data_IF_400232761629
#
_entry.id   IF_400232761629
#
_cell.length_a   1.000
_cell.length_b   1.000
_cell.length_c   1.000
_cell.angle_alpha   90.00
_cell.angle_beta   90.00
_cell.angle_gamma   90.00
#
_symmetry.space_group_name_H-M   'P 1'
#
loop_
_entity.id
_entity.type
_entity.pdbx_description
1 polymer ?
#
# COMPACT_ATOMS: atom_id res chain seq x y z
N UNK A 1 35.24 13.76 6.03
CA UNK A 1 35.95 12.68 7.12
C UNK A 1 35.47 11.56 7.44
N UNK A 2 36.19 10.46 6.59
CA UNK A 2 35.75 9.09 6.96
C UNK A 2 35.58 8.56 8.12
N UNK A 3 34.39 8.42 8.59
CA UNK A 3 34.11 7.91 10.01
C UNK A 3 34.72 6.00 9.77
N UNK A 4 35.47 5.80 11.09
CA UNK A 4 35.68 4.38 10.69
C UNK A 4 34.95 3.79 11.73
N UNK A 5 34.20 2.76 11.68
CA UNK A 5 33.48 1.73 12.60
C UNK A 5 33.93 0.91 13.19
N UNK A 6 34.18 0.70 14.39
CA UNK A 6 34.62 -0.17 15.38
C UNK A 6 34.08 -1.08 15.86
N UNK A 7 33.83 -2.62 15.28
CA UNK A 7 33.07 -3.45 16.05
C UNK A 7 33.85 -4.82 16.79
N UNK A 8 32.81 -3.92 18.13
CA UNK A 8 33.44 -4.89 19.49
C UNK A 8 32.63 -6.47 19.84
N UNK A 9 33.03 -7.39 19.84
CA UNK A 9 32.23 -8.50 20.45
C UNK A 9 32.40 -8.59 22.09
N UNK A 10 31.38 -8.54 22.88
CA UNK A 10 31.60 -8.88 24.47
C UNK A 10 31.61 -10.45 24.59
N UNK A 11 32.66 -10.73 25.84
CA UNK A 11 32.26 -12.14 26.09
C UNK A 11 31.06 -12.17 27.09
N UNK A 12 30.72 -13.83 26.59
CA UNK A 12 29.71 -14.30 27.11
C UNK A 12 29.49 -14.04 28.70
N UNK A 13 28.52 -13.55 29.13
CA UNK A 13 28.55 -12.69 30.52
C UNK A 13 28.23 -11.72 31.05
N UNK A 14 29.15 -10.74 30.34
CA UNK A 14 29.16 -9.93 30.48
C UNK A 14 27.58 -8.59 29.95
N UNK A 15 27.63 -8.00 30.99
CA UNK A 15 26.10 -7.18 30.43
C UNK A 15 26.64 -5.76 29.73
N UNK A 16 25.82 -5.18 28.43
CA UNK A 16 26.11 -4.18 27.76
C UNK A 16 26.03 -2.93 28.56
N UNK A 17 24.85 -2.97 29.38
CA UNK A 17 25.49 -1.76 30.46
C UNK A 17 26.04 -1.28 31.33
N UNK A 18 26.72 -2.80 31.93
CA UNK A 18 28.11 -2.23 32.70
C UNK A 18 29.32 -1.70 31.78
N UNK A 19 29.53 -2.84 29.98
CA UNK A 19 30.26 -2.57 29.51
C UNK A 19 30.37 -0.92 29.12
N UNK A 20 29.19 -0.22 28.91
CA UNK A 20 29.12 0.90 28.14
C UNK A 20 28.93 2.54 29.46
N UNK A 21 29.12 1.86 30.63
CA UNK A 21 29.25 2.38 31.73
C UNK A 21 30.83 2.71 31.99
N UNK A 22 31.16 1.45 32.28
CA UNK A 22 32.98 1.57 32.27
C UNK A 22 33.36 1.76 30.94
N UNK A 23 33.25 1.78 30.10
CA UNK A 23 33.89 2.29 28.87
C UNK A 23 34.18 3.32 28.21
N UNK A 24 32.67 3.89 28.66
CA UNK A 24 32.93 5.18 28.25
C UNK A 24 33.54 6.34 28.79
N UNK A 25 33.87 6.65 30.17
CA UNK A 25 34.63 7.35 30.53
C UNK A 25 36.47 7.10 29.91
N UNK A 26 36.77 5.87 30.06
CA UNK A 26 37.94 5.19 29.45
C UNK A 26 37.76 5.69 28.05
N UNK A 27 36.99 5.45 27.28
CA UNK A 27 37.35 6.20 25.88
C UNK A 27 37.57 7.25 26.26
N UNK A 28 37.14 8.42 26.07
CA UNK A 28 37.00 9.78 26.21
C UNK A 28 38.22 10.22 26.56
N UNK A 29 39.02 9.41 27.92
CA UNK A 29 40.42 10.02 28.35
C UNK A 29 41.40 9.08 27.31
N UNK A 30 41.39 8.32 26.65
CA UNK A 30 42.30 7.05 25.96
C UNK A 30 42.41 7.31 24.68
N UNK A 31 40.84 7.88 24.03
CA UNK A 31 41.08 7.44 22.35
C UNK A 31 41.06 8.58 21.71
N UNK A 32 41.46 9.77 22.59
CA UNK A 32 41.42 11.08 22.23
C UNK A 32 43.14 11.32 21.80
N UNK A 33 44.03 11.00 20.31
CA UNK A 33 44.87 11.35 19.53
C UNK A 33 44.91 12.05 18.26
N UNK A 34 45.65 13.41 18.55
CA UNK A 34 45.36 14.28 17.18
C UNK A 34 44.14 14.86 17.21
N UNK A 35 44.10 14.05 15.69
CA UNK A 35 42.40 14.27 15.44
C UNK A 35 41.51 13.76 15.16
N UNK A 36 41.94 12.48 15.57
CA UNK A 36 40.83 11.03 15.94
C UNK A 36 40.16 11.30 17.45
N UNK A 37 39.39 11.09 17.57
CA UNK A 37 38.71 11.01 18.40
C UNK A 37 36.79 10.06 18.18
N UNK A 38 37.11 9.02 19.80
CA UNK A 38 35.91 8.09 19.75
C UNK A 38 34.67 9.52 19.53
N UNK A 39 33.99 9.26 18.97
CA UNK A 39 32.04 9.77 19.27
C UNK A 39 31.55 9.14 19.70
N UNK A 40 30.99 8.13 19.71
CA UNK A 40 30.02 7.29 20.43
C UNK A 40 30.11 6.38 20.13
N UNK A 41 29.67 4.99 21.76
CA UNK A 41 29.63 3.61 21.51
C UNK A 41 28.33 3.11 22.02
N UNK A 42 27.80 2.54 20.91
CA UNK A 42 26.27 2.23 21.06
C UNK A 42 25.88 0.91 21.01
N UNK A 43 25.10 -0.05 21.24
CA UNK A 43 25.00 -1.17 21.00
C UNK A 43 24.33 -1.90 19.58
N UNK A 44 24.36 -2.97 18.87
CA UNK A 44 24.46 -3.00 17.79
C UNK A 44 22.63 -2.93 17.60
N UNK A 45 22.35 -3.33 19.02
CA UNK A 45 20.66 -3.15 18.57
C UNK A 45 20.08 -1.40 18.28
N UNK A 46 21.14 -0.40 19.17
CA UNK A 46 20.61 0.56 19.37
C UNK A 46 20.48 1.60 17.60
N UNK A 47 22.09 0.30 17.40
CA UNK A 47 22.46 1.58 15.47
C UNK A 47 21.04 0.69 14.64
N UNK A 48 20.73 -0.56 15.07
CA UNK A 48 19.67 -1.20 13.95
C UNK A 48 18.42 -0.06 14.35
N UNK A 49 17.90 -0.20 15.87
CA UNK A 49 16.02 0.66 15.64
C UNK A 49 16.50 2.24 15.79
N UNK A 50 17.60 3.28 15.81
CA UNK A 50 18.01 4.04 15.00
C UNK A 50 17.92 4.24 13.76
N UNK A 51 18.96 3.42 12.74
CA UNK A 51 18.95 3.26 11.40
C UNK A 51 17.08 2.93 10.76
N UNK A 52 16.59 2.40 11.26
CA UNK A 52 15.02 1.69 11.07
C UNK A 52 13.81 3.06 11.05
N UNK A 53 14.67 3.85 12.42
CA UNK A 53 13.57 4.74 12.83
C UNK A 53 14.05 6.23 12.05
N UNK A 54 14.76 6.30 11.52
CA UNK A 54 15.45 7.50 10.25
C UNK A 54 15.10 7.06 9.02
N UNK A 55 15.31 5.84 8.72
CA UNK A 55 15.49 5.41 6.87
C UNK A 55 14.24 5.14 7.03
N UNK A 56 13.33 4.02 7.86
CA UNK A 56 12.51 3.35 7.00
C UNK A 56 11.27 3.71 7.52
N UNK A 57 10.67 3.95 8.54
CA UNK A 57 9.82 4.90 9.20
C UNK A 57 9.08 5.89 8.61
N UNK A 58 10.06 7.27 8.27
CA UNK A 58 9.42 7.80 7.61
C UNK A 58 9.25 7.98 6.07
N UNK A 59 9.54 6.76 5.15
CA UNK A 59 9.95 6.50 3.94
C UNK A 59 8.37 5.53 4.11
N UNK A 60 7.94 4.36 5.30
CA UNK A 60 7.14 3.91 5.00
C UNK A 60 5.40 5.10 5.47
N UNK A 61 5.52 5.70 6.49
CA UNK A 61 4.36 6.57 6.73
C UNK A 61 4.36 7.52 5.25
N UNK A 62 5.25 8.15 4.80
CA UNK A 62 4.94 8.95 3.20
C UNK A 62 4.58 8.01 2.37
N UNK A 63 4.81 6.36 1.98
CA UNK A 63 4.16 5.99 0.98
C UNK A 63 2.58 5.36 1.38
N UNK A 64 2.67 4.94 3.05
CA UNK A 64 1.19 4.75 3.61
C UNK A 64 0.32 6.07 3.35
N UNK A 65 0.84 7.52 3.85
CA UNK A 65 -0.50 8.51 3.18
C UNK A 65 -0.18 8.64 1.26
N UNK A 66 0.22 8.45 0.64
CA UNK A 66 0.25 8.93 -0.58
C UNK A 66 -0.54 7.75 -1.15
N UNK A 67 -0.34 6.50 -0.99
CA UNK A 67 -1.53 5.27 -0.44
C UNK A 67 -2.99 6.02 -0.49
N UNK A 68 -3.17 6.09 0.79
CA UNK A 68 -4.20 6.90 1.15
C UNK A 68 -5.13 7.70 0.45
N UNK A 69 -4.46 8.42 0.13
CA UNK A 69 -4.62 10.06 -0.95
C UNK A 69 -4.94 9.15 -2.48
N UNK A 70 -4.60 8.41 -2.47
CA UNK A 70 -4.74 7.49 -4.18
C UNK A 70 -5.93 7.11 -4.09
N UNK A 71 -6.32 6.16 -2.60
CA UNK A 71 -7.54 5.32 -2.25
C UNK A 71 -8.71 6.55 -2.02
N UNK A 72 -8.65 7.38 -1.31
CA UNK A 72 -10.19 8.83 -1.76
C UNK A 72 -9.95 8.86 -2.85
N UNK A 73 -9.06 9.54 -3.82
CA UNK A 73 -8.91 9.96 -5.14
C UNK A 73 -10.11 8.57 -5.75
N UNK A 74 -10.03 7.29 -5.81
CA UNK A 74 -10.04 5.94 -6.25
C UNK A 74 -11.19 6.52 -5.94
N UNK A 75 -11.99 6.13 -5.17
CA UNK A 75 -13.30 6.25 -4.32
C UNK A 75 -14.06 7.20 -4.67
N UNK A 76 -13.92 8.85 -4.66
CA UNK A 76 -14.63 9.53 -5.01
C UNK A 76 -14.68 9.78 -6.76
N UNK A 77 -13.68 9.47 -7.30
CA UNK A 77 -13.60 9.03 -8.50
C UNK A 77 -15.08 8.12 -9.34
N UNK A 78 -14.72 6.99 -8.53
CA UNK A 78 -15.76 5.73 -8.80
C UNK A 78 -17.34 6.27 -8.23
N UNK A 79 -17.74 6.50 -7.07
CA UNK A 79 -19.07 7.28 -7.02
C UNK A 79 -19.23 8.32 -7.68
N UNK A 80 -18.57 9.28 -8.26
CA UNK A 80 -18.70 10.16 -8.95
C UNK A 80 -19.41 10.02 -10.33
N UNK A 81 -18.65 8.86 -11.09
CA UNK A 81 -18.87 8.54 -12.62
C UNK A 81 -20.41 7.42 -12.27
N UNK A 82 -20.30 6.51 -11.32
CA UNK A 82 -21.63 6.06 -11.17
C UNK A 82 -22.57 6.49 -10.70
N UNK A 83 -22.60 7.70 -10.20
CA UNK A 83 -23.81 8.52 -9.69
C UNK A 83 -24.47 9.35 -10.76
N UNK A 84 -23.18 9.94 -12.20
CA UNK A 84 -23.56 10.50 -13.14
C UNK A 84 -24.05 9.59 -14.37
N UNK A 85 -23.80 8.25 -14.37
CA UNK A 85 -23.98 7.20 -14.91
C UNK A 85 -25.75 6.87 -14.55
N UNK A 86 -25.94 6.63 -12.96
CA UNK A 86 -27.11 6.22 -13.19
C UNK A 86 -28.22 7.32 -12.94
N UNK A 87 -27.76 8.84 -12.91
CA UNK A 87 -28.70 9.33 -13.83
C UNK A 87 -29.25 9.31 -15.24
N UNK A 88 -28.17 9.08 -15.84
CA UNK A 88 -28.85 9.50 -17.61
C UNK A 88 -29.15 7.69 -17.89
N UNK A 89 -28.88 6.84 -17.29
CA UNK A 89 -29.56 5.62 -17.13
C UNK A 89 -31.31 5.40 -16.27
N UNK A 90 -31.67 6.33 -15.59
CA UNK A 90 -33.35 6.62 -15.51
C UNK A 90 -34.46 5.82 -16.12
N UNK A 91 -34.38 6.41 -17.44
CA UNK A 91 -35.15 5.92 -18.37
C UNK A 91 -35.07 4.13 -18.30
N UNK A 92 -33.85 3.71 -18.95
CA UNK A 92 -33.57 2.59 -18.89
C UNK A 92 -33.93 1.45 -17.87
N UNK A 93 -33.47 1.95 -16.65
CA UNK A 93 -33.83 1.43 -15.12
C UNK A 93 -35.59 1.34 -15.04
N UNK A 94 -36.33 2.60 -15.39
CA UNK A 94 -37.73 2.12 -15.24
C UNK A 94 -37.98 1.93 -16.38
N UNK A 95 -37.69 1.49 -18.03
CA UNK A 95 -38.11 0.25 -18.91
C UNK A 95 -38.25 -0.61 -18.07
N UNK A 96 -36.79 -1.17 -17.41
CA UNK A 96 -36.59 -2.87 -17.05
C UNK A 96 -37.79 -3.22 -15.76
N UNK A 97 -38.16 -2.48 -14.92
CA UNK A 97 -38.76 -2.25 -13.58
C UNK A 97 -39.86 -2.37 -14.46
N UNK A 98 -40.54 -1.82 -15.57
CA UNK A 98 -41.78 -1.82 -16.16
C UNK A 98 -42.35 -3.10 -16.78
N UNK A 99 -41.21 -3.96 -17.27
CA UNK A 99 -40.79 -5.22 -17.65
C UNK A 99 -41.00 -6.18 -16.50
N UNK A 100 -40.83 -6.13 -15.02
CA UNK A 100 -41.34 -6.82 -14.43
C UNK A 100 -39.52 -7.34 -13.66
N UNK A 101 -38.29 -6.50 -13.65
CA UNK A 101 -37.23 -6.31 -13.15
C UNK A 101 -37.60 -6.12 -11.57
N UNK A 102 -36.64 -6.80 -10.91
CA UNK A 102 -36.71 -6.92 -9.58
C UNK A 102 -35.77 -5.53 -9.01
N UNK A 103 -35.91 -4.77 -8.08
CA UNK A 103 -34.41 -3.58 -7.65
C UNK A 103 -33.67 -4.70 -7.40
N UNK A 104 -32.95 -5.56 -7.33
CA UNK A 104 -32.12 -6.11 -6.59
C UNK A 104 -31.43 -6.88 -8.22
N UNK A 105 -31.92 -6.88 -9.59
CA UNK A 105 -31.36 -7.31 -10.42
C UNK A 105 -31.20 -5.86 -11.19
N UNK A 106 -31.05 -4.80 -10.71
CA UNK A 106 -30.92 -3.54 -10.89
C UNK A 106 -29.45 -3.69 -10.44
N UNK A 107 -29.13 -3.57 -9.27
CA UNK A 107 -28.16 -3.58 -8.23
C UNK A 107 -27.02 -4.45 -8.75
N UNK A 108 -27.44 -6.07 -9.13
CA UNK A 108 -26.71 -6.94 -9.95
C UNK A 108 -25.62 -6.45 -11.00
N UNK A 109 -26.58 -5.64 -11.79
CA UNK A 109 -26.55 -5.88 -13.23
C UNK A 109 -25.46 -4.49 -12.98
N UNK A 110 -25.65 -3.52 -12.51
CA UNK A 110 -23.92 -2.12 -12.03
C UNK A 110 -23.29 -2.52 -11.02
N UNK A 111 -23.44 -3.89 -10.40
CA UNK A 111 -22.35 -3.91 -9.80
C UNK A 111 -21.88 -5.13 -10.57
N UNK A 112 -22.32 -5.95 -11.37
CA UNK A 112 -21.59 -6.65 -12.37
C UNK A 112 -20.54 -5.82 -13.40
N UNK A 113 -21.26 -5.07 -13.73
CA UNK A 113 -20.39 -3.40 -14.86
C UNK A 113 -19.03 -3.26 -14.49
N UNK A 114 -19.43 -2.72 -13.19
CA UNK A 114 -18.31 -2.27 -12.33
C UNK A 114 -17.44 -3.17 -11.43
N UNK A 115 -17.75 -4.23 -11.62
CA UNK A 115 -16.54 -6.02 -11.10
C UNK A 115 -15.65 -5.78 -12.81
N UNK A 116 -16.80 -5.99 -13.62
CA UNK A 116 -16.25 -6.01 -15.25
C UNK A 116 -14.71 -4.93 -15.50
N UNK A 117 -15.56 -3.66 -15.21
CA UNK A 117 -14.48 -2.79 -15.00
C UNK A 117 -13.28 -2.71 -14.35
N UNK A 118 -13.65 -3.15 -12.88
CA UNK A 118 -12.14 -3.31 -11.98
C UNK A 118 -11.71 -4.43 -12.55
N UNK A 119 -11.85 -5.62 -13.03
CA UNK A 119 -11.22 -6.59 -13.45
C UNK A 119 -9.96 -6.21 -14.70
N UNK A 120 -10.40 -5.62 -15.54
CA UNK A 120 -10.10 -4.73 -16.95
C UNK A 120 -9.03 -3.82 -16.33
N UNK A 121 -9.33 -3.28 -15.57
CA UNK A 121 -8.47 -1.93 -15.21
C UNK A 121 -6.86 -2.50 -14.16
N UNK A 122 -7.67 -3.25 -13.72
CA UNK A 122 -6.53 -3.82 -12.37
C UNK A 122 -5.46 -5.09 -13.06
N UNK A 123 -6.37 -5.76 -14.62
CA UNK A 123 -4.80 -7.08 -15.19
C UNK A 123 -4.62 -5.64 -15.40
N UNK A 124 -5.18 -4.89 -16.95
CA UNK A 124 -3.93 -3.62 -17.34
C UNK A 124 -2.49 -2.94 -16.81
N UNK A 125 -3.01 -2.84 -15.25
CA UNK A 125 -2.29 -2.17 -14.30
C UNK A 125 -1.07 -3.06 -13.80
N UNK A 126 -1.52 -4.66 -13.46
CA UNK A 126 -0.68 -5.07 -13.03
C UNK A 126 0.46 -5.75 -14.44
N UNK A 127 -0.31 -5.81 -15.43
CA UNK A 127 0.68 -5.89 -16.54
C UNK A 127 2.14 -4.69 -16.65
N UNK A 128 1.24 -3.49 -16.63
CA UNK A 128 2.07 -2.24 -16.52
C UNK A 128 2.88 -2.10 -15.55
N UNK A 129 2.85 -3.11 -14.18
CA UNK A 129 3.61 -2.63 -13.53
C UNK A 129 4.73 -3.54 -13.49
N UNK A 130 4.28 -4.68 -13.83
CA UNK A 130 4.93 -6.35 -14.09
C UNK A 130 6.04 -5.47 -15.25
N UNK A 131 5.78 -5.20 -15.94
CA UNK A 131 6.80 -4.77 -17.09
C UNK A 131 7.68 -3.51 -16.81
N UNK A 132 7.22 -2.65 -15.33
CA UNK A 132 7.81 -1.94 -15.34
C UNK A 132 9.33 -2.44 -13.99
N UNK A 133 8.65 -3.00 -13.40
CA UNK A 133 9.71 -4.24 -12.56
C UNK A 133 10.50 -5.12 -13.42
N UNK A 134 10.02 -5.36 -14.04
CA UNK A 134 11.11 -6.53 -14.68
C UNK A 134 12.18 -5.14 -15.76
N UNK A 135 11.97 -4.44 -15.98
CA UNK A 135 12.93 -2.97 -16.31
C UNK A 135 13.72 -2.79 -15.76
N UNK A 136 13.25 -2.59 -14.42
CA UNK A 136 14.14 -1.97 -13.08
C UNK A 136 15.45 -2.91 -12.65
N UNK A 137 14.96 -4.23 -13.27
CA UNK A 137 15.52 -5.19 -12.83
C UNK A 137 15.13 -5.89 -11.18
N UNK A 138 14.13 -5.42 -10.59
CA UNK A 138 13.39 -5.77 -9.46
C UNK A 138 13.65 -7.44 -9.36
N UNK A 139 12.85 -8.15 -10.37
CA UNK A 139 12.91 -9.57 -10.77
C UNK A 139 14.02 -10.21 -10.42
N UNK A 140 15.56 -9.59 -10.60
CA UNK A 140 16.93 -10.20 -10.52
C UNK A 140 17.25 -9.54 -9.15
N UNK A 141 17.07 -8.83 -8.08
CA UNK A 141 17.19 -8.63 -6.73
C UNK A 141 18.41 -7.42 -6.89
N UNK A 142 18.60 -6.63 -8.10
CA UNK A 142 19.48 -5.96 -8.45
C UNK A 142 19.66 -4.66 -7.33
N UNK A 143 18.14 -4.17 -7.20
CA UNK A 143 17.86 -3.17 -6.68
C UNK A 143 17.55 -3.16 -5.35
N UNK A 144 17.72 -4.62 -5.21
CA UNK A 144 17.49 -4.68 -3.29
C UNK A 144 18.21 -5.08 -2.46
N UNK A 145 18.85 -3.88 -1.05
CA UNK A 145 20.13 -3.91 -0.43
C UNK A 145 19.45 -5.98 -0.19
N UNK A 146 20.83 -6.23 -0.40
CA UNK A 146 21.35 -7.62 -0.12
C UNK A 146 21.04 -8.24 1.48
N UNK A 147 20.58 -7.31 1.98
CA UNK A 147 20.43 -8.02 3.86
C UNK A 147 18.69 -8.21 3.89
N UNK A 148 17.40 -8.28 3.03
CA UNK A 148 16.09 -8.13 3.40
C UNK A 148 16.25 -9.77 2.52
N UNK A 149 16.28 -10.30 3.39
CA UNK A 149 15.71 -11.83 3.33
C UNK A 149 14.18 -11.79 3.38
N UNK A 150 13.40 -11.32 2.38
CA UNK A 150 11.82 -11.22 2.33
C UNK A 150 11.14 -12.66 3.81
N UNK A 151 11.48 -12.06 5.17
CA UNK A 151 10.61 -12.76 5.64
C UNK A 151 9.09 -13.56 5.24
N UNK A 152 8.65 -12.98 4.08
CA UNK A 152 7.33 -13.53 3.71
C UNK A 152 7.11 -14.46 2.42
N UNK A 153 8.01 -13.93 1.43
CA UNK A 153 8.00 -14.80 0.08
C UNK A 153 9.54 -14.73 -0.59
N UNK A 154 10.03 -15.66 -0.19
CA UNK A 154 11.83 -15.98 -1.14
C UNK A 154 11.84 -15.67 -2.73
N UNK A 155 10.91 -15.59 -3.11
CA UNK A 155 10.92 -15.16 -5.00
C UNK A 155 9.73 -13.86 -4.84
N UNK A 156 10.40 -13.28 -6.27
CA UNK A 156 9.53 -12.30 -6.96
C UNK A 156 7.74 -12.64 -6.95
N UNK A 157 7.99 -13.82 -7.77
CA UNK A 157 6.99 -14.08 -8.63
C UNK A 157 5.74 -14.16 -7.66
N UNK A 158 6.08 -14.87 -6.56
CA UNK A 158 5.21 -15.35 -5.19
C UNK A 158 4.53 -13.81 -4.82
N UNK A 159 5.87 -13.00 -4.81
CA UNK A 159 5.67 -11.84 -3.74
C UNK A 159 4.56 -11.21 -4.42
N UNK A 160 4.98 -11.07 -5.94
CA UNK A 160 4.23 -9.96 -7.16
C UNK A 160 2.58 -10.47 -6.90
N UNK A 161 2.39 -11.86 -6.96
CA UNK A 161 1.07 -12.38 -7.42
C UNK A 161 0.23 -12.04 -5.86
N UNK A 162 1.35 -12.17 -4.91
CA UNK A 162 -0.03 -11.99 -3.68
C UNK A 162 -0.15 -10.64 -3.56
N UNK A 163 0.31 -9.46 -3.52
CA UNK A 163 0.56 -8.60 -3.14
C UNK A 163 -0.37 -7.93 -4.72
N UNK A 164 -0.42 -8.81 -6.04
CA UNK A 164 -1.12 -8.38 -7.10
C UNK A 164 -2.69 -8.50 -6.43
N UNK A 165 -2.78 -9.89 -5.90
CA UNK A 165 -4.27 -10.27 -5.49
C UNK A 165 -4.78 -9.82 -4.26
N UNK A 166 -4.25 -9.08 -3.49
CA UNK A 166 -4.32 -8.53 -2.05
C UNK A 166 -4.56 -6.73 -2.34
N UNK A 167 -4.10 -6.23 -3.42
CA UNK A 167 -4.67 -5.35 -3.91
C UNK A 167 -5.95 -5.44 -5.00
N UNK A 168 -5.79 -6.33 -5.65
CA UNK A 168 -7.30 -6.46 -6.19
C UNK A 168 -8.35 -6.45 -5.42
N UNK A 169 -8.26 -7.17 -4.39
CA UNK A 169 -9.26 -7.64 -3.60
C UNK A 169 -9.82 -6.26 -2.88
N UNK A 170 -8.54 -5.26 -2.47
CA UNK A 170 -9.22 -4.27 -2.10
C UNK A 170 -9.54 -2.77 -2.49
N UNK A 171 -9.16 -2.65 -4.32
CA UNK A 171 -9.62 -2.40 -5.41
C UNK A 171 -11.77 -2.78 -5.81
N UNK A 172 -11.32 -4.05 -5.30
CA UNK A 172 -12.75 -4.61 -5.52
C UNK A 172 -13.50 -4.35 -4.47
N UNK A 173 -13.34 -4.40 -3.52
CA UNK A 173 -14.33 -4.26 -2.32
C UNK A 173 -14.20 -2.63 -2.43
N UNK A 174 -13.65 -1.85 -2.59
CA UNK A 174 -13.64 -0.13 -3.16
C UNK A 174 -14.73 0.25 -3.50
N UNK A 175 -14.67 -0.18 -4.95
CA UNK A 175 -15.66 -0.06 -6.12
C UNK A 175 -16.64 -1.00 -5.55
N UNK A 176 -16.94 -1.53 -5.59
CA UNK A 176 -18.33 -2.16 -5.24
C UNK A 176 -18.75 -1.51 -3.98
N UNK A 177 -18.61 -0.92 -2.75
CA UNK A 177 -18.90 -0.29 -1.61
C UNK A 177 -19.39 1.13 -2.92
N UNK A 178 -18.83 1.40 -3.60
CA UNK A 178 -18.48 3.11 -4.33
C UNK A 178 -20.08 3.11 -5.02
N UNK A 179 -20.29 1.75 -5.77
CA UNK A 179 -21.30 1.48 -6.75
C UNK A 179 -22.67 1.21 -6.06
N UNK A 180 -22.68 0.50 -4.61
CA UNK A 180 -23.70 -0.01 -4.12
C UNK A 180 -24.80 1.02 -3.40
N UNK A 181 -23.87 2.52 -3.54
CA UNK A 181 -25.03 3.64 -2.72
C UNK A 181 -25.94 3.84 -4.16
N UNK A 182 -25.22 4.05 -5.45
CA UNK A 182 -26.07 5.25 -6.08
C UNK A 182 -26.96 4.18 -7.04
N UNK A 183 -26.18 2.29 -7.18
CA UNK A 183 -27.41 1.64 -7.29
C UNK A 183 -28.48 1.52 -6.60
N UNK A 184 -28.52 1.19 -5.68
CA UNK A 184 -29.50 1.21 -4.53
C UNK A 184 -30.64 2.54 -4.62
N UNK A 185 -29.71 3.94 -4.84
CA UNK A 185 -30.69 5.26 -4.83
C UNK A 185 -31.82 4.83 -5.93
N UNK A 186 -31.11 4.47 -7.42
CA UNK A 186 -32.07 4.58 -8.58
C UNK A 186 -32.70 3.23 -8.57
N UNK A 187 -32.29 2.22 -7.96
CA UNK A 187 -33.38 0.77 -7.77
C UNK A 187 -34.94 1.36 -6.94
N UNK A 188 -34.87 2.52 -6.10
CA UNK A 188 -35.73 2.62 -5.73
C UNK A 188 -36.97 3.72 -6.51
N UNK A 189 -36.04 4.74 -7.23
CA UNK A 189 -37.63 5.58 -8.03
C UNK A 189 -38.32 4.56 -8.82
N UNK A 190 -39.80 4.99 -8.29
CA UNK A 190 -40.92 4.48 -8.85
C UNK A 190 -41.26 4.20 -10.43
N UNK A 191 -41.79 3.73 -11.06
CA UNK A 191 -41.44 3.58 -12.56
C UNK A 191 -42.11 4.80 -13.21
N UNK A 192 -43.39 5.49 -12.48
CA UNK A 192 -43.96 6.18 -12.92
C UNK A 192 -43.23 7.88 -12.78
N UNK A 193 -42.09 7.90 -12.11
CA UNK A 193 -41.25 9.06 -11.71
C UNK A 193 -40.48 8.69 -13.00
N UNK A 194 -39.84 7.67 -13.20
CA UNK A 194 -38.83 7.77 -13.94
C UNK A 194 -39.27 7.65 -15.52
N UNK A 195 -40.49 7.81 -15.86
CA UNK A 195 -40.94 7.83 -17.10
C UNK A 195 -41.48 9.38 -17.31
N UNK A 196 -41.47 10.29 -16.23
CA UNK A 196 -42.40 11.44 -16.13
C UNK A 196 -41.00 12.57 -16.15
N UNK A 197 -39.84 12.68 -16.01
CA UNK A 197 -38.74 13.64 -16.42
C UNK A 197 -39.01 13.87 -17.90
N UNK A 198 -39.43 14.45 -18.41
CA UNK A 198 -39.69 14.92 -19.66
C UNK A 198 -39.97 16.57 -19.58
#
# INVERSE_FOLDING_TARGET
PESAHILVRLKEGVSMERFLHDFRPWMVKEMRRGNLFARSVRSYEQIITESEASNSTPIYRRNLAMAAFFLVNLCLGVIGTFWLQTRTRREEVGVMLSFGATRSDIVRLLMGEGTVLTVVASLTGFLLYLQYALKEGLAKGQNWVESTESYWVSDFTSHYLLVSLVIFLILLVVVLVGIYIPARNISRIPPTEALRDE
#
